data_IF_509779334719
#
_entry.id   IF_509779334719
#
_cell.length_a   1.000
_cell.length_b   1.000
_cell.length_c   1.000
_cell.angle_alpha   90.00
_cell.angle_beta   90.00
_cell.angle_gamma   90.00
#
_symmetry.space_group_name_H-M   'P 1'
#
loop_
_entity.id
_entity.type
_entity.pdbx_description
1 polymer ?
#
# COMPACT_ATOMS: atom_id res chain seq x y z
N UNK A 1 8.10 -3.93 -83.51
CA UNK A 1 9.00 -2.81 -82.79
C UNK A 1 8.03 -2.19 -81.11
N UNK A 2 8.45 -2.97 -79.62
CA UNK A 2 7.97 -2.51 -78.35
C UNK A 2 6.91 -3.59 -77.94
N UNK A 3 6.74 -4.17 -76.78
CA UNK A 3 7.94 -4.19 -75.79
C UNK A 3 7.37 -5.05 -74.67
N UNK A 4 8.18 -5.82 -73.38
CA UNK A 4 7.94 -6.74 -72.77
C UNK A 4 7.03 -6.56 -71.57
N UNK A 5 6.85 -7.96 -71.10
CA UNK A 5 6.60 -8.47 -70.16
C UNK A 5 6.37 -7.49 -68.53
N UNK A 6 5.67 -7.61 -67.98
CA UNK A 6 5.47 -7.61 -66.70
C UNK A 6 4.24 -8.48 -65.99
N UNK A 7 4.63 -9.63 -65.35
CA UNK A 7 3.72 -10.17 -64.07
C UNK A 7 4.77 -9.59 -62.36
N UNK A 8 3.67 -9.21 -61.84
CA UNK A 8 4.36 -9.73 -60.49
C UNK A 8 2.34 -9.69 -59.77
N UNK A 9 2.48 -11.08 -59.43
CA UNK A 9 2.84 -11.91 -58.28
C UNK A 9 2.32 -11.14 -56.88
N UNK A 10 1.05 -11.42 -55.87
CA UNK A 10 1.12 -11.56 -54.60
C UNK A 10 1.15 -10.38 -53.75
N UNK A 11 0.48 -9.88 -53.10
CA UNK A 11 0.15 -10.13 -51.56
C UNK A 11 -1.06 -9.55 -51.07
N UNK A 12 -1.95 -9.84 -50.56
CA UNK A 12 -3.28 -10.00 -49.83
C UNK A 12 -2.52 -9.63 -48.30
N UNK A 13 -2.00 -8.76 -48.16
CA UNK A 13 -1.68 -8.09 -46.74
C UNK A 13 -2.89 -7.56 -46.06
N UNK A 14 -3.30 -8.75 -45.71
CA UNK A 14 -3.63 -8.89 -43.91
C UNK A 14 -2.84 -7.91 -43.35
N UNK A 15 -3.05 -6.84 -43.28
CA UNK A 15 -3.24 -6.30 -42.04
C UNK A 15 -3.73 -6.20 -40.68
N UNK A 16 -3.31 -7.91 -39.92
CA UNK A 16 -3.94 -7.82 -39.10
C UNK A 16 -3.49 -6.95 -37.81
N UNK A 17 -4.31 -6.38 -37.10
CA UNK A 17 -3.80 -5.57 -35.88
C UNK A 17 -3.53 -6.35 -34.65
N UNK A 18 -1.77 -6.31 -34.82
CA UNK A 18 -1.99 -6.89 -33.33
C UNK A 18 -1.39 -6.26 -32.65
N UNK A 19 -1.76 -5.36 -31.60
CA UNK A 19 -1.26 -4.12 -31.29
C UNK A 19 -2.16 -4.00 -29.74
N UNK A 20 -2.78 -4.09 -29.18
CA UNK A 20 -3.65 -3.79 -28.12
C UNK A 20 -3.16 -4.87 -26.99
N UNK A 21 -3.54 -5.93 -26.84
CA UNK A 21 -3.17 -7.46 -26.27
C UNK A 21 -1.69 -7.64 -25.44
N UNK A 22 -0.56 -7.27 -26.67
CA UNK A 22 0.62 -7.64 -26.32
C UNK A 22 1.25 -6.20 -25.62
N UNK A 23 0.74 -5.05 -26.04
CA UNK A 23 1.41 -3.89 -25.32
C UNK A 23 0.96 -3.96 -23.72
N UNK A 24 -0.53 -4.56 -23.46
CA UNK A 24 -1.22 -4.66 -22.23
C UNK A 24 -0.10 -5.23 -21.93
N UNK A 25 0.31 -6.89 -21.79
CA UNK A 25 0.66 -7.80 -21.19
C UNK A 25 2.24 -7.34 -20.81
N UNK A 26 3.05 -6.71 -21.78
CA UNK A 26 4.08 -5.93 -21.71
C UNK A 26 4.29 -4.63 -20.89
N UNK A 27 2.85 -4.02 -20.68
CA UNK A 27 2.96 -3.46 -19.62
C UNK A 27 2.67 -3.90 -18.39
N UNK A 28 2.03 -4.94 -17.98
CA UNK A 28 1.93 -5.67 -17.14
C UNK A 28 3.05 -6.35 -16.16
N UNK A 29 3.93 -6.82 -17.25
CA UNK A 29 5.29 -7.25 -17.00
C UNK A 29 6.45 -6.13 -16.57
N UNK A 30 6.31 -4.98 -16.94
CA UNK A 30 7.09 -4.16 -16.79
C UNK A 30 6.78 -3.14 -15.18
N UNK A 31 5.38 -3.19 -14.91
CA UNK A 31 4.81 -2.87 -14.16
C UNK A 31 5.14 -3.31 -12.99
N UNK A 32 4.93 -4.46 -12.87
CA UNK A 32 4.81 -5.74 -11.89
C UNK A 32 6.27 -5.91 -11.37
N UNK A 33 7.55 -6.08 -12.62
CA UNK A 33 8.94 -5.79 -11.93
C UNK A 33 9.30 -4.28 -11.11
N UNK A 34 8.68 -3.30 -12.13
CA UNK A 34 9.74 -2.06 -11.34
C UNK A 34 8.67 -1.79 -10.29
N UNK A 35 7.31 -2.09 -9.61
CA UNK A 35 7.11 -2.27 -8.42
C UNK A 35 7.73 -2.96 -7.55
N UNK A 36 8.50 -4.39 -7.69
CA UNK A 36 9.16 -5.20 -6.66
C UNK A 36 10.52 -4.38 -6.66
N UNK A 37 11.49 -4.05 -8.00
CA UNK A 37 12.60 -2.97 -7.40
C UNK A 37 12.42 -1.87 -6.93
N UNK A 38 11.01 -1.07 -7.03
CA UNK A 38 10.67 0.21 -6.20
C UNK A 38 10.63 -0.41 -4.82
N UNK A 39 10.11 -1.71 -4.56
CA UNK A 39 10.27 -2.22 -2.94
C UNK A 39 11.55 -2.41 -2.39
N UNK A 40 12.37 -2.78 -3.14
CA UNK A 40 13.66 -3.51 -2.49
C UNK A 40 14.51 -2.05 -2.77
N UNK A 41 14.44 -0.93 -3.24
CA UNK A 41 15.05 0.00 -2.73
C UNK A 41 14.56 0.45 -1.09
N UNK A 42 13.44 0.41 -0.76
CA UNK A 42 13.15 0.89 0.65
C UNK A 42 13.41 -0.22 1.80
N UNK A 43 14.68 -0.53 1.86
CA UNK A 43 15.10 -1.15 2.45
C UNK A 43 14.72 -1.16 4.36
N UNK A 44 14.31 -0.01 4.68
CA UNK A 44 13.64 0.40 5.82
C UNK A 44 13.76 1.85 5.97
N UNK A 45 12.52 2.60 6.88
CA UNK A 45 12.53 3.90 6.66
C UNK A 45 11.76 4.35 7.94
N UNK A 46 11.88 5.69 8.15
CA UNK A 46 11.33 6.19 9.55
C UNK A 46 10.44 7.31 8.92
N UNK A 47 8.91 7.42 9.72
CA UNK A 47 8.38 7.92 9.26
C UNK A 47 7.47 8.95 10.42
N UNK A 48 7.35 9.89 10.77
CA UNK A 48 6.42 10.98 11.97
C UNK A 48 5.95 11.74 11.19
N UNK A 49 4.39 12.00 11.67
CA UNK A 49 3.25 12.94 11.25
C UNK A 49 2.34 13.38 12.08
N UNK A 50 1.37 13.75 11.20
CA UNK A 50 -0.11 13.78 12.26
C UNK A 50 -1.08 13.18 11.15
N UNK A 51 -2.21 12.48 11.51
CA UNK A 51 -3.44 12.34 10.94
C UNK A 51 -4.84 13.10 11.70
N UNK A 52 -5.22 13.75 10.72
CA UNK A 52 -6.45 14.29 10.76
C UNK A 52 -8.04 13.69 10.58
N UNK A 53 -8.61 13.35 11.18
CA UNK A 53 -10.11 12.61 10.26
C UNK A 53 -10.80 14.17 10.87
N UNK A 54 -12.38 13.97 10.11
CA UNK A 54 -13.53 14.46 9.72
C UNK A 54 -13.62 14.92 11.58
N UNK A 55 -14.19 16.18 12.12
CA UNK A 55 -14.93 16.02 13.40
C UNK A 55 -13.72 15.43 14.26
N UNK A 56 -12.75 14.91 14.24
CA UNK A 56 -11.79 14.70 15.39
C UNK A 56 -10.27 15.70 15.15
N UNK A 57 -9.58 15.76 16.34
CA UNK A 57 -8.57 16.73 16.49
C UNK A 57 -7.47 15.64 15.62
N UNK A 58 -6.57 16.30 15.61
CA UNK A 58 -5.43 16.06 14.65
C UNK A 58 -3.85 15.03 16.52
N UNK A 59 -3.97 13.58 15.32
CA UNK A 59 -3.60 12.48 16.21
C UNK A 59 -1.81 12.54 15.69
N UNK A 60 -0.75 12.90 16.18
CA UNK A 60 0.30 12.78 16.13
C UNK A 60 0.72 11.12 15.66
N UNK A 61 1.41 10.79 14.88
CA UNK A 61 2.07 9.07 14.69
C UNK A 61 3.66 9.11 14.91
N UNK A 62 4.20 7.69 14.73
CA UNK A 62 5.56 7.48 13.78
C UNK A 62 5.40 6.36 13.41
N UNK A 63 6.18 6.41 12.02
CA UNK A 63 5.89 4.74 11.90
C UNK A 63 7.66 4.44 11.68
N UNK A 64 8.04 3.43 12.38
CA UNK A 64 9.71 2.35 11.51
C UNK A 64 8.88 1.27 11.06
N UNK A 65 10.08 1.06 9.81
CA UNK A 65 9.92 -0.07 9.06
C UNK A 65 11.26 -0.58 8.65
N UNK A 66 11.69 -1.43 8.90
CA UNK A 66 13.09 -2.35 8.31
C UNK A 66 12.63 -3.43 7.82
N UNK A 67 13.01 -3.57 6.18
CA UNK A 67 12.96 -4.86 5.84
C UNK A 67 13.66 -6.19 6.42
N UNK A 68 13.31 -7.45 6.12
CA UNK A 68 12.12 -7.40 5.71
C UNK A 68 10.70 -7.34 6.06
N UNK A 69 10.64 -7.56 7.27
CA UNK A 69 9.34 -7.55 8.19
C UNK A 69 9.54 -7.31 9.47
N UNK A 70 9.99 -5.97 9.45
CA UNK A 70 10.33 -5.19 10.90
C UNK A 70 9.30 -4.02 11.22
N UNK A 71 8.69 -3.75 11.76
CA UNK A 71 7.63 -2.81 12.15
C UNK A 71 6.76 -2.10 13.45
N UNK A 72 6.97 -0.90 13.47
CA UNK A 72 6.94 0.02 14.98
C UNK A 72 5.92 0.78 13.98
N UNK A 73 4.46 1.36 15.03
CA UNK A 73 3.80 1.93 15.19
C UNK A 73 3.63 2.89 16.25
N UNK A 74 3.45 4.47 16.74
CA UNK A 74 2.94 4.86 17.71
C UNK A 74 2.14 5.65 17.59
N UNK A 75 1.02 6.15 17.95
CA UNK A 75 -0.25 7.36 18.31
C UNK A 75 -0.27 7.45 19.05
N UNK A 76 -0.28 9.41 19.48
CA UNK A 76 -0.57 10.55 19.93
C UNK A 76 0.64 10.68 20.67
N UNK A 77 0.27 11.77 21.24
CA UNK A 77 1.73 12.41 22.56
C UNK A 77 1.14 12.53 23.64
N UNK A 78 1.94 12.28 24.59
CA UNK A 78 2.74 11.11 24.63
C UNK A 78 2.29 9.87 23.41
N UNK A 79 3.15 9.28 23.17
CA UNK A 79 2.49 7.77 22.95
C UNK A 79 2.10 7.00 23.73
N UNK A 80 0.45 7.08 23.38
CA UNK A 80 -0.44 6.28 24.24
C UNK A 80 -0.68 4.76 23.62
N UNK A 81 -0.37 4.17 22.57
CA UNK A 81 -0.50 2.98 21.92
C UNK A 81 0.73 2.71 20.68
N UNK A 82 1.58 1.54 20.97
CA UNK A 82 2.78 1.26 20.19
C UNK A 82 1.94 -0.26 19.83
N UNK A 83 2.49 -0.27 18.28
CA UNK A 83 2.54 -1.55 17.92
C UNK A 83 3.50 -1.89 17.49
N UNK A 84 4.29 -3.00 17.94
CA UNK A 84 5.86 -3.24 17.33
C UNK A 84 5.51 -5.06 16.95
N UNK A 85 6.61 -5.01 15.51
CA UNK A 85 6.51 -6.85 15.13
C UNK A 85 8.07 -6.54 14.96
N UNK A 86 8.93 -7.56 15.48
CA UNK A 86 10.29 -7.72 15.75
C UNK A 86 11.04 -8.72 14.72
N UNK A 87 9.82 -9.28 14.08
CA UNK A 87 10.13 -10.69 12.75
C UNK A 87 9.39 -11.93 13.41
N UNK A 88 9.14 -11.77 14.93
CA UNK A 88 8.67 -13.10 15.65
C UNK A 88 7.37 -12.75 16.36
N UNK A 89 7.64 -12.39 16.91
CA UNK A 89 6.21 -11.40 18.05
C UNK A 89 5.74 -9.95 17.71
N UNK A 90 4.44 -9.98 17.90
CA UNK A 90 3.61 -8.93 18.17
C UNK A 90 3.49 -8.16 19.38
N UNK A 91 3.82 -6.79 19.64
CA UNK A 91 4.09 -6.32 21.07
C UNK A 91 2.59 -4.89 20.85
N UNK A 92 1.95 -5.90 21.76
CA UNK A 92 1.57 -4.69 21.94
C UNK A 92 1.50 -3.59 23.33
N UNK A 93 1.28 -2.31 23.59
CA UNK A 93 1.35 -1.68 24.64
C UNK A 93 0.47 -0.40 24.48
N UNK A 94 -0.25 -0.20 25.52
CA UNK A 94 -1.56 0.65 25.88
C UNK A 94 -1.40 1.13 26.96
N UNK A 95 -0.46 2.33 26.98
CA UNK A 95 -0.19 3.29 28.11
C UNK A 95 -1.69 3.73 29.25
N UNK A 96 -2.48 4.26 28.46
CA UNK A 96 -3.88 4.54 29.33
C UNK A 96 -4.45 3.64 29.85
N UNK A 97 -4.57 2.29 29.91
CA UNK A 97 -4.54 0.84 30.42
C UNK A 97 -3.28 0.08 31.30
N UNK A 98 -2.09 0.98 31.25
CA UNK A 98 -1.08 0.18 31.75
C UNK A 98 -0.96 -1.00 30.92
N UNK A 99 -1.31 -1.51 30.06
CA UNK A 99 -1.32 -2.92 29.43
C UNK A 99 -0.34 -3.16 28.33
N UNK A 100 0.85 -4.08 28.28
CA UNK A 100 1.17 -4.83 27.85
C UNK A 100 0.66 -6.35 27.40
N UNK A 101 1.05 -6.39 26.13
CA UNK A 101 0.71 -7.54 25.32
C UNK A 101 1.87 -8.20 24.57
N UNK A 102 2.47 -9.28 24.27
CA UNK A 102 3.67 -10.16 23.64
C UNK A 102 2.24 -11.31 23.00
N UNK A 103 2.16 -11.35 21.36
CA UNK A 103 1.49 -11.74 20.75
C UNK A 103 2.66 -13.05 20.22
N UNK A 104 2.44 -14.50 20.46
CA UNK A 104 3.22 -14.83 19.34
C UNK A 104 2.61 -15.27 18.54
N UNK A 105 3.33 -15.60 17.23
CA UNK A 105 2.05 -16.20 15.37
C UNK A 105 2.54 -17.46 15.48
N UNK A 106 0.98 -18.58 15.30
CA UNK A 106 0.98 -19.45 14.90
C UNK A 106 0.16 -19.48 13.41
N UNK A 107 0.18 -18.39 13.17
CA UNK A 107 -0.35 -17.77 11.70
C UNK A 107 0.26 -18.69 10.54
N UNK A 108 -0.54 -19.12 9.46
CA UNK A 108 0.08 -19.79 8.23
C UNK A 108 1.02 -18.21 7.44
N UNK A 109 2.05 -18.56 6.73
CA UNK A 109 2.41 -16.77 6.46
C UNK A 109 1.98 -15.85 5.98
N UNK A 110 0.88 -16.26 5.00
CA UNK A 110 -0.09 -15.56 4.32
C UNK A 110 -0.88 -14.70 5.07
N UNK A 111 -1.56 -15.48 5.77
CA UNK A 111 -2.38 -15.34 6.82
C UNK A 111 -1.55 -14.10 7.81
N UNK A 112 -0.57 -13.94 8.36
CA UNK A 112 0.46 -13.46 9.16
C UNK A 112 0.63 -12.23 8.37
N UNK A 113 0.94 -12.28 6.91
CA UNK A 113 1.35 -11.11 6.18
C UNK A 113 0.00 -10.22 6.06
N UNK A 114 -1.24 -10.84 6.01
CA UNK A 114 -2.44 -10.15 5.68
C UNK A 114 -2.95 -8.94 7.15
N UNK A 115 -2.86 -10.53 8.53
CA UNK A 115 -2.86 -9.45 10.27
C UNK A 115 -1.83 -8.73 9.97
N UNK A 116 -0.84 -8.42 9.53
CA UNK A 116 0.65 -7.26 9.70
C UNK A 116 -0.22 -6.36 8.69
N UNK A 117 -0.68 -6.42 7.36
CA UNK A 117 -0.97 -5.16 6.48
C UNK A 117 -1.95 -4.50 7.66
N UNK A 118 -3.00 -5.18 7.90
CA UNK A 118 -4.28 -4.92 8.60
C UNK A 118 -3.93 -4.08 9.79
N UNK A 119 -3.02 -4.72 10.86
CA UNK A 119 -2.43 -3.96 11.77
C UNK A 119 -1.32 -2.55 11.65
N UNK A 120 -0.71 -2.70 10.69
CA UNK A 120 -0.03 -2.04 10.51
C UNK A 120 -0.25 -0.65 9.31
N UNK A 121 -1.06 -1.10 8.92
CA UNK A 121 -1.84 -0.13 7.20
C UNK A 121 -2.14 1.24 8.30
N UNK A 122 -2.91 1.66 9.20
CA UNK A 122 -2.94 2.32 9.62
C UNK A 122 -1.52 3.65 9.75
N UNK A 123 -0.94 3.10 10.33
CA UNK A 123 0.54 3.91 10.13
C UNK A 123 1.25 3.93 9.06
N UNK A 124 1.13 3.53 7.93
CA UNK A 124 2.07 3.40 6.80
C UNK A 124 0.85 4.18 5.73
N UNK A 125 1.19 4.95 5.72
CA UNK A 125 0.19 6.00 4.13
C UNK A 125 0.57 4.95 3.04
N UNK A 126 -0.39 5.77 2.36
CA UNK A 126 -0.58 5.16 0.93
C UNK A 126 1.07 5.91 0.01
N UNK A 127 1.48 4.99 -1.06
CA UNK A 127 2.72 5.18 -1.31
C UNK A 127 4.00 4.56 -0.61
N UNK A 128 3.86 4.31 0.88
CA UNK A 128 5.57 4.22 1.05
C UNK A 128 5.54 2.62 0.88
N UNK A 129 4.14 1.64 0.63
CA UNK A 129 4.63 0.61 0.02
C UNK A 129 3.97 0.32 -1.36
N UNK A 130 4.00 -0.69 -2.34
CA UNK A 130 3.49 -1.26 -3.32
C UNK A 130 2.07 -1.70 -3.34
N UNK A 131 1.01 -0.84 -4.07
CA UNK A 131 -0.43 -1.88 -4.01
C UNK A 131 -0.47 -3.06 -4.23
N UNK A 132 -0.78 -3.09 -2.75
CA UNK A 132 -1.53 -4.94 -2.67
C UNK A 132 -2.59 -5.07 -3.85
N UNK A 133 -2.29 -5.12 -5.24
CA UNK A 133 -2.77 -5.18 -6.55
C UNK A 133 -2.90 -6.85 -6.43
N UNK A 134 -3.31 -7.92 -6.45
CA UNK A 134 -3.90 -8.69 -6.72
C UNK A 134 -3.72 -8.96 -8.43
N UNK A 135 -3.24 -10.38 -8.69
CA UNK A 135 -3.35 -10.79 -10.31
C UNK A 135 -5.09 -10.42 -10.64
N UNK A 136 -4.99 -9.90 -11.68
CA UNK A 136 -6.04 -9.55 -12.52
C UNK A 136 -6.33 -8.14 -12.17
N UNK A 137 -5.43 -7.07 -12.09
CA UNK A 137 -5.26 -5.84 -12.30
C UNK A 137 -5.54 -5.13 -14.03
N UNK A 138 -6.23 -4.78 -14.73
CA UNK A 138 -6.25 -3.96 -15.53
C UNK A 138 -5.59 -3.11 -15.26
N UNK A 139 -4.45 -2.58 -16.71
CA UNK A 139 -3.38 -1.76 -16.98
C UNK A 139 -3.53 -0.83 -17.99
N UNK A 140 -3.55 0.41 -18.06
CA UNK A 140 -3.47 1.58 -18.83
C UNK A 140 -2.59 2.32 -18.58
N UNK A 141 -1.75 3.42 -19.51
CA UNK A 141 -1.03 4.28 -20.05
C UNK A 141 -2.27 5.91 -19.51
N UNK A 142 -1.91 6.69 -18.56
CA UNK A 142 -2.65 7.70 -18.15
C UNK A 142 -1.79 8.97 -18.27
N UNK A 143 -3.01 10.20 -18.51
CA UNK A 143 -2.35 11.38 -18.72
C UNK A 143 -2.19 11.68 -17.13
N UNK A 144 -1.73 12.49 -16.06
CA UNK A 144 -1.84 13.05 -14.54
C UNK A 144 -1.35 14.47 -14.33
N UNK A 145 -1.53 15.35 -13.99
CA UNK A 145 -1.03 16.43 -13.63
C UNK A 145 -0.07 16.82 -12.80
N UNK A 146 0.52 16.04 -12.16
CA UNK A 146 1.56 16.03 -11.20
C UNK A 146 2.39 14.85 -12.08
N UNK A 147 2.21 14.23 -13.10
CA UNK A 147 3.34 13.53 -13.63
C UNK A 147 3.47 13.36 -15.43
N UNK A 148 4.30 14.07 -16.26
CA UNK A 148 4.28 13.70 -17.47
C UNK A 148 3.79 12.41 -18.12
N UNK A 149 3.68 11.23 -17.43
CA UNK A 149 3.71 9.74 -17.69
C UNK A 149 3.19 9.10 -16.70
N UNK A 150 1.78 8.58 -16.64
CA UNK A 150 1.42 7.89 -15.41
C UNK A 150 1.43 6.89 -16.16
N UNK A 151 0.71 5.39 -15.06
CA UNK A 151 -0.12 4.11 -15.14
C UNK A 151 -1.41 4.14 -14.48
N UNK A 152 -2.23 3.56 -14.55
CA UNK A 152 -3.65 3.48 -13.88
C UNK A 152 -3.79 1.69 -13.89
N UNK A 153 -3.85 1.20 -12.62
CA UNK A 153 -3.65 0.03 -11.91
C UNK A 153 -5.19 -0.01 -11.41
N UNK A 154 -6.47 -0.76 -12.17
CA UNK A 154 -7.86 -0.72 -11.76
C UNK A 154 -8.27 -2.51 -11.58
N UNK A 155 -8.66 -2.88 -9.80
CA UNK A 155 -9.00 -4.05 -10.16
C UNK A 155 -10.50 -4.03 -9.29
N UNK A 156 -11.54 -4.64 -9.75
CA UNK A 156 -12.42 -4.98 -8.72
C UNK A 156 -12.13 -6.12 -7.96
N UNK A 157 -12.64 -6.00 -6.51
CA UNK A 157 -12.58 -6.77 -5.27
C UNK A 157 -13.27 -8.27 -5.26
N UNK A 158 -13.27 -9.21 -4.53
CA UNK A 158 -14.23 -10.03 -4.50
C UNK A 158 -14.28 -9.98 -2.76
N UNK A 159 -14.80 -11.69 -2.55
CA UNK A 159 -14.51 -11.76 -0.87
C UNK A 159 -15.39 -10.90 -0.17
N UNK A 160 -14.71 -10.36 0.87
CA UNK A 160 -15.80 -9.55 1.97
C UNK A 160 -16.01 -8.21 1.57
N UNK A 161 -14.94 -7.64 0.20
CA UNK A 161 -14.60 -6.42 -0.57
C UNK A 161 -15.79 -6.26 -2.24
N UNK A 162 -16.41 -7.67 -1.97
CA UNK A 162 -16.91 -7.68 -3.49
C UNK A 162 -17.61 -6.19 -3.71
N UNK A 163 -17.21 -6.51 -5.64
CA UNK A 163 -17.82 -5.23 -6.30
C UNK A 163 -17.13 -4.04 -5.88
N UNK A 164 -16.08 -3.89 -4.86
CA UNK A 164 -15.43 -2.75 -4.99
C UNK A 164 -14.42 -2.26 -5.38
N UNK A 165 -14.63 -1.18 -6.46
CA UNK A 165 -13.69 -1.10 -7.58
C UNK A 165 -12.74 -0.21 -6.90
N UNK A 166 -11.27 -0.52 -7.09
CA UNK A 166 -9.84 -0.28 -6.39
C UNK A 166 -9.24 0.26 -7.62
N UNK A 167 -8.69 1.98 -7.80
CA UNK A 167 -8.04 2.26 -8.93
C UNK A 167 -6.94 3.22 -8.31
N UNK A 168 -5.41 2.67 -8.16
CA UNK A 168 -4.09 3.41 -8.36
C UNK A 168 -4.03 4.06 -9.83
N UNK A 169 -3.55 5.97 -9.83
CA UNK A 169 -2.64 5.94 -10.30
C UNK A 169 -1.23 5.92 -9.77
N UNK A 170 0.01 5.84 -10.54
CA UNK A 170 1.17 5.50 -10.41
C UNK A 170 1.88 6.57 -11.31
N UNK A 171 3.25 7.50 -10.99
CA UNK A 171 4.23 8.19 -11.45
C UNK A 171 4.93 6.99 -12.46
N UNK A 172 5.11 6.95 -13.94
CA UNK A 172 5.71 6.20 -14.81
C UNK A 172 6.93 6.54 -14.94
N UNK A 173 8.32 6.17 -14.98
CA UNK A 173 8.42 5.07 -14.90
C UNK A 173 8.77 4.65 -13.47
N UNK A 174 8.86 5.23 -12.06
CA UNK A 174 9.59 4.98 -11.07
C UNK A 174 8.43 4.27 -10.57
N UNK A 175 7.00 4.77 -10.73
CA UNK A 175 5.92 3.67 -9.85
C UNK A 175 5.95 4.25 -8.31
N UNK A 176 5.88 5.77 -8.26
CA UNK A 176 5.09 6.56 -7.21
C UNK A 176 3.76 6.66 -7.25
N UNK A 177 3.59 6.77 -6.05
CA UNK A 177 1.85 7.48 -5.59
C UNK A 177 1.56 8.47 -5.71
N UNK A 178 0.34 8.17 -7.10
CA UNK A 178 -0.37 9.99 -7.26
C UNK A 178 -1.56 9.78 -6.54
N UNK A 179 -2.14 8.74 -6.91
CA UNK A 179 -3.96 8.93 -6.50
C UNK A 179 -4.08 7.39 -6.16
N UNK A 180 -4.84 7.30 -5.34
CA UNK A 180 -5.91 6.45 -4.99
C UNK A 180 -7.32 6.61 -5.01
N UNK A 181 -8.25 5.82 -5.73
CA UNK A 181 -9.56 5.83 -5.93
C UNK A 181 -10.62 4.47 -5.87
N UNK A 182 -11.96 4.64 -4.80
CA UNK A 182 -12.33 3.50 -4.89
C UNK A 182 -14.09 4.18 -5.38
N UNK A 183 -14.52 3.04 -5.86
CA UNK A 183 -15.77 3.09 -5.89
C UNK A 183 -16.71 1.68 -5.51
N UNK A 184 -17.30 1.65 -4.49
CA UNK A 184 -18.13 1.08 -3.51
C UNK A 184 -19.58 0.52 -5.11
N UNK A 185 -20.30 -0.48 -4.76
CA UNK A 185 -21.02 -1.00 -5.83
C UNK A 185 -22.51 0.19 -5.61
N UNK A 186 -22.98 0.43 -4.66
CA UNK A 186 -23.45 1.58 -4.24
C UNK A 186 -23.54 2.99 -4.86
N UNK A 187 -22.21 3.09 -5.47
CA UNK A 187 -21.79 4.60 -6.54
C UNK A 187 -21.19 5.19 -5.54
N UNK A 188 -20.83 5.15 -3.90
CA UNK A 188 -20.04 6.19 -3.41
C UNK A 188 -18.46 5.51 -3.75
N UNK A 189 -17.86 6.75 -3.76
CA UNK A 189 -16.63 7.23 -4.26
C UNK A 189 -15.74 7.81 -3.29
N UNK A 190 -14.32 7.18 -2.81
CA UNK A 190 -13.68 7.51 -2.02
C UNK A 190 -12.18 7.54 -2.40
N UNK A 191 -11.66 9.24 -2.58
CA UNK A 191 -10.09 9.09 -2.90
C UNK A 191 -9.27 9.50 -1.99
N UNK A 192 -8.13 9.09 -2.64
CA UNK A 192 -6.71 9.61 -1.36
C UNK A 192 -5.99 9.93 -2.38
N UNK A 193 -5.65 11.39 -2.29
CA UNK A 193 -5.08 12.30 -3.36
C UNK A 193 -3.41 12.64 -2.39
N UNK A 194 -2.51 12.35 -3.62
CA UNK A 194 -1.05 13.32 -3.04
C UNK A 194 -1.17 14.67 -3.63
N UNK A 195 -0.95 15.13 -1.96
CA UNK A 195 -1.05 16.91 -2.05
C UNK A 195 0.50 17.74 -2.23
N UNK A 196 1.55 16.67 -1.98
CA UNK A 196 3.31 17.22 -1.62
C UNK A 196 3.60 15.84 -1.77
N UNK A 197 5.06 16.17 -1.93
CA UNK A 197 5.56 14.69 -1.93
C UNK A 197 7.14 15.11 -1.31
N UNK A 198 7.59 13.67 -0.98
CA UNK A 198 9.33 14.20 -0.68
C UNK A 198 9.73 13.10 -1.25
N UNK A 199 11.16 13.34 -1.65
CA UNK A 199 12.00 12.87 -2.65
C UNK A 199 12.88 12.71 -2.50
N UNK A 200 13.77 11.52 -2.32
CA UNK A 200 15.60 10.66 -2.07
C UNK A 200 15.85 10.89 -3.27
N UNK A 201 16.74 11.42 -3.70
CA UNK A 201 17.48 11.52 -4.95
C UNK A 201 18.58 10.32 -5.12
N UNK A 202 19.43 9.78 -4.15
CA UNK A 202 19.82 8.47 -4.29
C UNK A 202 18.94 7.39 -4.26
N UNK A 203 17.52 7.37 -4.24
CA UNK A 203 16.88 6.01 -4.37
C UNK A 203 16.34 6.74 -5.38
N UNK A 204 16.35 7.62 -5.81
CA UNK A 204 14.81 7.79 -7.25
C UNK A 204 14.00 7.55 -6.78
N UNK A 205 13.25 7.96 -5.99
CA UNK A 205 12.29 7.40 -5.53
C UNK A 205 11.64 8.83 -5.08
N UNK A 206 10.15 8.80 -5.08
CA UNK A 206 9.51 10.16 -4.19
C UNK A 206 8.21 8.96 -3.80
N UNK A 207 7.86 9.63 -1.93
CA UNK A 207 6.70 8.81 -1.57
C UNK A 207 5.79 10.66 -1.10
N UNK A 208 4.53 10.36 -1.01
CA UNK A 208 3.82 11.21 -0.10
C UNK A 208 4.49 11.64 1.04
N UNK A 209 4.28 13.39 1.25
CA UNK A 209 4.37 14.10 1.89
C UNK A 209 3.00 14.51 2.92
N UNK A 210 2.08 14.98 2.28
CA UNK A 210 0.84 15.15 2.11
C UNK A 210 -0.29 14.34 1.44
N UNK A 211 -0.79 13.62 2.22
CA UNK A 211 -2.02 13.47 1.10
C UNK A 211 -3.63 13.96 1.73
N UNK A 212 -4.28 13.31 1.14
CA UNK A 212 -5.96 14.08 1.76
C UNK A 212 -6.67 13.08 1.21
N UNK A 213 -7.82 13.00 2.27
CA UNK A 213 -8.73 11.67 1.97
C UNK A 213 -10.30 12.47 1.82
N UNK A 214 -10.57 12.41 0.60
CA UNK A 214 -12.04 12.37 0.19
C UNK A 214 -13.42 11.74 -0.14
N UNK A 215 -14.79 11.74 0.19
CA UNK A 215 -15.64 11.14 0.35
C UNK A 215 -16.76 11.75 -0.49
N UNK A 216 -17.22 11.57 -1.51
CA UNK A 216 -18.72 12.15 -1.83
C UNK A 216 -18.05 13.64 -2.95
N UNK A 217 -16.84 13.33 -3.26
CA UNK A 217 -15.90 14.69 -3.40
C UNK A 217 -16.03 16.34 -2.33
N UNK A 218 -15.98 15.29 -0.88
CA UNK A 218 -15.61 16.37 0.10
C UNK A 218 -14.12 15.78 1.18
N UNK A 219 -13.63 16.20 1.08
CA UNK A 219 -12.65 16.31 2.10
C UNK A 219 -12.53 15.89 3.65
N UNK A 220 -12.66 14.59 3.82
CA UNK A 220 -13.11 13.82 5.12
C UNK A 220 -11.68 13.59 5.98
N UNK A 221 -10.41 13.60 5.51
CA UNK A 221 -9.39 13.69 6.43
C UNK A 221 -7.36 13.69 5.23
N UNK A 222 -6.73 14.10 5.95
CA UNK A 222 -5.32 14.46 5.65
C UNK A 222 -4.58 13.79 6.82
N UNK A 223 -3.42 13.31 6.27
CA UNK A 223 -2.05 13.11 6.82
C UNK A 223 -1.01 13.57 6.32
N UNK A 224 0.07 14.48 7.16
CA UNK A 224 0.98 15.07 7.15
C UNK A 224 2.02 14.84 7.92
N UNK A 225 3.28 14.58 7.10
CA UNK A 225 4.42 13.96 7.24
C UNK A 225 5.67 15.21 7.80
N UNK A 226 5.54 15.23 8.83
CA UNK A 226 6.53 16.26 9.40
C UNK A 226 8.15 15.43 8.96
N UNK A 227 7.97 14.08 8.95
CA UNK A 227 9.36 13.85 8.78
C UNK A 227 9.81 12.43 8.43
N UNK A 228 9.96 12.71 7.49
CA UNK A 228 10.49 11.21 6.05
C UNK A 228 11.85 10.70 6.06
N UNK A 229 12.49 9.34 6.07
CA UNK A 229 13.78 9.29 5.88
C UNK A 229 13.85 8.00 5.36
N UNK A 230 13.77 7.86 4.31
CA UNK A 230 13.78 6.74 2.88
C UNK A 230 14.54 5.12 3.47
N UNK A 231 15.98 5.45 3.43
CA UNK A 231 17.23 5.18 3.41
C UNK A 231 18.14 5.20 4.55
N UNK A 232 17.53 4.52 6.01
CA UNK A 232 17.72 5.03 7.12
C UNK A 232 17.22 3.66 8.02
N UNK A 233 17.74 2.52 7.47
CA UNK A 233 17.18 1.66 8.59
C UNK A 233 16.94 1.43 9.99
N UNK A 234 15.94 1.33 10.81
CA UNK A 234 16.09 1.32 12.36
C UNK A 234 17.04 0.09 12.67
N UNK A 235 17.75 0.50 13.86
CA UNK A 235 18.32 -1.00 14.71
C UNK A 235 17.03 -1.93 14.69
N UNK A 236 17.55 -3.10 14.68
CA UNK A 236 16.57 -4.21 14.95
C UNK A 236 16.30 -4.34 16.08
N UNK A 237 16.62 -3.97 16.92
CA UNK A 237 16.78 -3.98 19.12
C UNK A 237 15.39 -3.08 18.56
N UNK A 238 15.16 -1.94 17.39
CA UNK A 238 14.22 -0.61 17.86
C UNK A 238 12.81 -1.34 17.59
N UNK A 239 12.40 -2.90 17.57
CA UNK A 239 11.51 -3.19 17.04
C UNK A 239 10.87 -4.46 18.52
N UNK A 240 11.80 -4.62 19.39
CA UNK A 240 11.50 -5.45 20.38
C UNK A 240 11.00 -4.64 21.55
N UNK A 241 9.79 -5.00 22.16
CA UNK A 241 9.72 -3.80 23.47
C UNK A 241 9.75 -4.76 24.84
N UNK A 242 9.72 -4.20 25.38
CA UNK A 242 9.79 -4.41 26.70
C UNK A 242 9.19 -3.82 28.02
N UNK A 243 7.54 -4.92 28.56
CA UNK A 243 7.07 -4.01 29.49
C UNK A 243 7.42 -2.93 30.42
N UNK A 244 7.04 -2.03 30.43
CA UNK A 244 7.34 -0.80 31.57
C UNK A 244 6.95 -1.46 33.04
N UNK A 245 7.36 -0.65 33.72
CA UNK A 245 7.30 -1.26 35.07
C UNK A 245 5.69 -0.90 35.22
N UNK A 246 4.99 -1.55 36.35
CA UNK A 246 3.77 -1.62 36.31
C UNK A 246 2.55 -1.38 35.98
N UNK A 247 3.06 -2.23 34.04
CA UNK A 247 2.26 -2.81 33.62
C UNK A 247 1.52 -4.00 33.88
N UNK A 248 0.20 -4.27 33.49
CA UNK A 248 -0.56 -5.98 33.53
C UNK A 248 0.18 -6.83 31.96
N UNK A 249 0.95 -7.39 32.31
CA UNK A 249 1.76 -8.07 31.20
C UNK A 249 1.05 -9.39 31.10
N UNK A 250 0.41 -9.64 29.23
CA UNK A 250 -0.24 -10.89 28.96
C UNK A 250 1.01 -11.43 27.65
N UNK A 251 0.84 -12.51 27.52
CA UNK A 251 1.38 -13.32 26.48
C UNK A 251 0.22 -14.44 25.73
N UNK A 252 -0.19 -13.69 24.38
CA UNK A 252 -0.95 -14.76 23.56
C UNK A 252 -0.74 -15.02 22.05
N UNK A 253 -1.16 -15.79 21.98
CA UNK A 253 -1.15 -16.90 19.94
C UNK A 253 -2.22 -16.24 19.53
N UNK A 254 -1.68 -15.97 18.19
CA UNK A 254 -2.32 -15.27 17.09
C UNK A 254 -2.25 -16.81 16.56
N UNK A 255 -3.81 -17.46 16.13
CA UNK A 255 -4.00 -18.33 15.48
C UNK A 255 -5.38 -18.10 14.53
N UNK A 256 -5.29 -18.87 13.82
CA UNK A 256 -6.28 -18.86 12.80
C UNK A 256 -7.92 -19.20 13.20
N UNK A 257 -8.98 -18.08 13.19
CA UNK A 257 -9.90 -18.22 13.79
C UNK A 257 -10.83 -19.48 13.19
N UNK A 258 -11.05 -20.09 14.33
CA UNK A 258 -12.32 -21.46 13.64
C UNK A 258 -13.43 -20.38 12.89
N UNK A 259 -14.08 -21.06 12.15
CA UNK A 259 -15.11 -20.70 11.64
C UNK A 259 -16.54 -21.35 12.92
N UNK A 260 -16.64 -19.46 13.42
CA UNK A 260 -17.73 -20.09 14.14
C UNK A 260 -18.86 -20.41 13.05
N UNK A 261 -19.64 -21.71 13.32
CA UNK A 261 -20.93 -22.44 13.29
C UNK A 261 -21.82 -20.98 13.11
N UNK A 262 -22.79 -20.76 12.28
CA UNK A 262 -23.78 -19.89 12.35
C UNK A 262 -25.03 -20.70 13.58
N UNK A 263 -25.21 -19.84 14.79
CA UNK A 263 -26.21 -20.72 15.44
C UNK A 263 -27.15 -21.59 14.77
N UNK A 264 -27.06 -22.68 15.53
CA UNK A 264 -27.97 -23.58 14.53
C UNK A 264 -28.90 -23.76 16.04
N UNK A 265 -30.70 -23.35 15.80
CA UNK A 265 -31.64 -23.81 16.43
C UNK A 265 -31.50 -22.56 17.68
N UNK A 266 -32.89 -22.31 18.10
CA UNK A 266 -34.57 -22.81 17.68
C UNK A 266 -35.47 -22.00 18.14
#
# INVERSE_FOLDING_TARGET
>A
MRLRLFVPCVLLALAGCPRKTDDTAALAAQVKQRLAERDTKLGGYHIAGTVKDEGQDEVPFSFDYRAPQRMRGTLGTPATRIFSWDGTHLFEQLDGEKRFTTFKSELPPAKLAGFLTETFGVFTPEGFRAPLVSHGATLRRVKHPRAPEAVELAVTLGGEAQGLELVYVLRWPGLDFLDKRSRAPDGTQAEVRMEEEHCDAALALCVPRRLTRWLGGRKVGETVLSRVELNSPPPNDTFTLTAPEGYDVKTRTLVEATPENPPTGG
#
